data_IF_071796241684
#
_entry.id   IF_071796241684
#
_cell.length_a   1.000
_cell.length_b   1.000
_cell.length_c   1.000
_cell.angle_alpha   90.00
_cell.angle_beta   90.00
_cell.angle_gamma   90.00
#
_symmetry.space_group_name_H-M   'P 1'
#
loop_
_entity.id
_entity.type
_entity.pdbx_description
1 polymer ?
#
# COMPACT_ATOMS: atom_id res chain seq x y z
N UNK A 1 0.63 7.88 22.01
CA UNK A 1 1.17 7.67 21.22
C UNK A 1 -0.07 7.19 19.77
N UNK A 2 -0.47 5.97 19.98
CA UNK A 2 -1.57 5.31 19.11
C UNK A 2 -2.76 5.64 18.94
N UNK A 3 -3.07 6.18 19.89
CA UNK A 3 -4.63 7.16 19.99
C UNK A 3 -4.78 8.58 18.75
N UNK A 4 -3.15 9.64 18.71
CA UNK A 4 -3.46 10.46 18.43
C UNK A 4 -3.17 10.01 16.66
N UNK A 5 -2.28 9.47 16.52
CA UNK A 5 -1.86 8.80 15.17
C UNK A 5 -3.03 7.52 14.58
N UNK A 6 -3.91 7.31 15.14
CA UNK A 6 -5.37 6.61 14.77
C UNK A 6 -6.07 7.70 14.60
N UNK A 7 -6.30 8.58 15.13
CA UNK A 7 -7.27 9.90 14.81
C UNK A 7 -6.99 11.13 13.39
N UNK A 8 -5.56 10.77 13.14
CA UNK A 8 -4.71 11.26 12.16
C UNK A 8 -4.91 10.50 11.05
N UNK A 9 -4.89 9.35 10.97
CA UNK A 9 -5.32 7.93 10.01
C UNK A 9 -6.78 8.16 9.32
N UNK A 10 -7.76 8.54 10.86
CA UNK A 10 -9.45 9.01 10.36
C UNK A 10 -9.35 9.80 9.52
N UNK A 11 -8.68 11.19 9.98
CA UNK A 11 -8.56 12.06 9.30
C UNK A 11 -8.50 12.01 7.67
N UNK A 12 -7.19 11.81 7.74
CA UNK A 12 -6.79 11.37 6.32
C UNK A 12 -7.90 10.72 4.83
N UNK A 13 -8.20 9.30 6.00
CA UNK A 13 -9.40 8.67 5.42
C UNK A 13 -10.28 9.39 5.02
N UNK A 14 -10.57 10.36 5.77
CA UNK A 14 -11.96 11.03 5.46
C UNK A 14 -12.01 12.18 4.39
N UNK A 15 -10.47 12.46 4.33
CA UNK A 15 -10.16 13.71 2.98
C UNK A 15 -10.23 12.67 1.74
N UNK A 16 -9.90 11.48 2.04
CA UNK A 16 -9.43 10.81 0.65
C UNK A 16 -11.04 9.80 -0.06
N UNK A 17 -12.18 10.21 1.14
CA UNK A 17 -13.25 9.63 1.27
C UNK A 17 -13.03 8.15 1.24
N UNK A 18 -12.43 7.63 2.53
CA UNK A 18 -12.27 5.93 2.27
C UNK A 18 -13.57 5.58 3.45
N UNK A 19 -13.88 4.95 2.94
CA UNK A 19 -15.51 4.27 3.99
C UNK A 19 -15.36 3.39 5.07
N UNK A 20 -14.30 2.79 5.12
CA UNK A 20 -14.02 2.05 6.44
C UNK A 20 -12.57 2.01 6.61
N UNK A 21 -12.01 1.72 7.89
CA UNK A 21 -10.55 1.76 7.92
C UNK A 21 -10.44 0.77 9.63
N UNK A 22 -9.99 -0.40 9.36
CA UNK A 22 -9.91 -1.00 10.68
C UNK A 22 -8.50 -0.86 10.93
N UNK A 23 -8.21 -1.24 12.02
CA UNK A 23 -7.05 -1.71 12.84
C UNK A 23 -7.08 -2.58 13.54
N UNK A 24 -5.92 -3.45 13.43
CA UNK A 24 -5.77 -4.81 13.88
C UNK A 24 -5.24 -4.79 15.29
N UNK A 25 -4.88 -3.87 15.68
CA UNK A 25 -3.97 -3.57 17.16
C UNK A 25 -3.02 -4.18 17.49
N UNK A 26 -1.87 -4.27 16.19
CA UNK A 26 -0.79 -4.11 16.57
C UNK A 26 0.09 -3.17 16.70
N UNK A 27 1.32 -3.39 17.67
CA UNK A 27 2.09 -2.17 18.41
C UNK A 27 2.64 -1.70 17.15
N UNK A 28 3.01 -0.39 16.59
CA UNK A 28 3.65 0.38 15.96
C UNK A 28 5.24 -0.14 15.88
N UNK A 29 6.04 -0.93 14.95
CA UNK A 29 7.12 -1.55 14.48
C UNK A 29 7.04 -2.53 15.62
N UNK A 30 5.85 -3.48 15.47
CA UNK A 30 6.06 -5.23 16.16
C UNK A 30 4.99 -5.85 15.31
N UNK A 31 4.92 -5.57 14.30
CA UNK A 31 4.00 -6.68 13.26
C UNK A 31 4.81 -7.81 12.77
N UNK A 32 6.04 -7.08 12.81
CA UNK A 32 7.10 -8.23 12.30
C UNK A 32 7.38 -9.32 13.16
N UNK A 33 7.42 -9.11 14.48
CA UNK A 33 7.24 -9.92 15.59
C UNK A 33 6.08 -10.40 15.82
N UNK A 34 4.75 -9.78 16.03
CA UNK A 34 3.83 -11.07 16.20
C UNK A 34 3.28 -12.07 15.51
N UNK A 35 2.28 -13.26 16.00
CA UNK A 35 1.80 -14.54 15.87
C UNK A 35 1.47 -14.60 14.38
N UNK A 36 2.22 -14.64 12.98
CA UNK A 36 1.58 -14.69 11.90
C UNK A 36 0.41 -15.21 12.07
N UNK A 37 0.17 -16.23 12.32
CA UNK A 37 -1.30 -17.36 12.78
C UNK A 37 -2.12 -16.33 12.82
N UNK A 38 -2.20 -15.76 14.00
CA UNK A 38 -3.54 -15.01 14.04
C UNK A 38 -3.04 -13.71 13.49
N UNK A 39 -1.97 -12.97 12.87
CA UNK A 39 -2.22 -11.73 12.26
C UNK A 39 -3.12 -12.43 10.47
N UNK A 40 -2.25 -13.41 9.55
CA UNK A 40 -3.07 -13.89 9.07
C UNK A 40 -4.54 -14.19 9.27
N UNK A 41 -4.99 -14.90 10.28
CA UNK A 41 -6.04 -15.21 10.24
C UNK A 41 -7.11 -13.80 10.83
N UNK A 42 -7.05 -13.25 11.11
CA UNK A 42 -7.49 -11.31 11.04
C UNK A 42 -7.66 -11.12 9.83
N UNK A 43 -6.43 -10.35 9.07
CA UNK A 43 -6.70 -10.41 8.09
C UNK A 43 -7.56 -11.58 6.89
N UNK A 44 -7.62 -12.99 6.99
CA UNK A 44 -8.90 -13.49 6.37
C UNK A 44 -10.11 -12.75 6.93
N UNK A 45 -10.66 -12.75 7.86
CA UNK A 45 -11.73 -12.11 8.49
C UNK A 45 -11.84 -10.94 7.55
N UNK A 46 -10.90 -9.78 8.13
CA UNK A 46 -11.09 -8.65 6.74
C UNK A 46 -11.43 -8.96 5.61
N UNK A 47 -11.21 -9.57 4.83
CA UNK A 47 -11.24 -10.46 3.45
C UNK A 47 -12.09 -10.61 3.05
N UNK A 48 -12.66 -11.68 3.68
CA UNK A 48 -14.52 -12.40 3.87
C UNK A 48 -15.22 -11.64 3.96
N UNK A 49 -15.26 -10.54 5.06
CA UNK A 49 -15.93 -9.63 5.30
C UNK A 49 -16.17 -8.65 4.23
N UNK A 50 -15.18 -8.11 3.66
CA UNK A 50 -14.95 -7.06 2.98
C UNK A 50 -15.22 -7.34 1.49
N UNK A 51 -15.04 -8.35 1.25
CA UNK A 51 -15.13 -9.85 -0.09
C UNK A 51 -14.41 -8.69 -1.37
N UNK A 52 -12.88 -8.18 -0.99
CA UNK A 52 -12.79 -7.05 -2.11
C UNK A 52 -12.38 -7.57 -3.54
N UNK A 53 -12.77 -6.98 -4.91
CA UNK A 53 -12.25 -7.24 -6.07
C UNK A 53 -10.69 -7.40 -6.09
N UNK A 54 -10.11 -6.52 -5.80
CA UNK A 54 -8.27 -5.69 -5.80
C UNK A 54 -8.03 -6.20 -4.71
N UNK A 55 -7.24 -6.31 -3.98
CA UNK A 55 -6.32 -6.01 -2.76
C UNK A 55 -4.82 -5.06 -3.30
N UNK A 56 -4.42 -4.19 -2.92
CA UNK A 56 -3.10 -3.59 -2.69
C UNK A 56 -1.85 -3.83 -1.35
N UNK A 57 -0.84 -4.07 -1.45
CA UNK A 57 -0.17 -4.15 -0.74
C UNK A 57 0.87 -3.83 -0.48
N UNK A 58 1.99 -3.91 -0.20
CA UNK A 58 3.36 -3.68 0.10
C UNK A 58 4.34 -4.88 -1.19
N UNK A 59 5.57 -4.31 -2.01
CA UNK A 59 6.35 -5.17 -2.35
C UNK A 59 6.98 -6.08 -1.34
N UNK A 60 7.34 -7.19 -1.38
CA UNK A 60 8.83 -8.24 -1.04
C UNK A 60 9.71 -7.38 0.08
N UNK A 61 10.08 -6.26 -0.62
CA UNK A 61 10.69 -5.54 0.11
C UNK A 61 10.67 -4.68 0.88
N UNK A 62 9.27 -4.18 1.62
CA UNK A 62 8.65 -3.58 1.99
C UNK A 62 8.83 -2.15 1.63
N UNK A 63 9.10 -2.02 0.48
CA UNK A 63 9.15 -0.45 -0.05
C UNK A 63 10.33 0.02 0.44
N UNK A 64 10.29 0.53 1.49
CA UNK A 64 11.94 0.83 2.52
C UNK A 64 12.41 0.03 2.87
N UNK A 65 12.45 -1.40 3.12
CA UNK A 65 13.15 -2.26 3.79
C UNK A 65 12.70 -2.25 5.75
N UNK A 66 11.27 -1.61 5.91
CA UNK A 66 10.62 -2.00 7.41
C UNK A 66 10.14 -3.05 7.58
N UNK A 67 10.52 -3.71 8.66
CA UNK A 67 10.00 -5.17 9.24
C UNK A 67 8.51 -5.26 9.04
N UNK A 68 8.13 -4.31 9.41
CA UNK A 68 6.47 -4.44 9.52
C UNK A 68 5.93 -4.06 7.99
N UNK A 69 6.54 -3.47 7.41
CA UNK A 69 6.03 -3.45 6.01
C UNK A 69 6.09 -4.85 4.85
N UNK A 70 7.92 -5.16 5.15
CA UNK A 70 7.66 -6.82 5.08
C UNK A 70 6.68 -7.23 5.34
N UNK A 71 6.14 -7.50 7.04
CA UNK A 71 5.36 -8.85 7.25
C UNK A 71 4.43 -8.07 6.86
N UNK A 72 3.44 -7.19 6.37
CA UNK A 72 2.49 -6.95 5.98
C UNK A 72 2.32 -7.04 4.27
N UNK A 73 3.36 -7.68 3.83
CA UNK A 73 3.21 -7.78 2.59
C UNK A 73 3.17 -9.34 2.46
N UNK A 74 4.05 -9.76 3.41
CA UNK A 74 3.88 -11.67 3.33
C UNK A 74 2.34 -11.86 3.55
N UNK A 75 1.66 -11.62 4.84
CA UNK A 75 1.03 -11.78 5.81
C UNK A 75 -0.64 -11.31 4.91
N UNK A 76 -0.20 -10.38 3.86
CA UNK A 76 -1.24 -10.28 3.09
C UNK A 76 -1.82 -11.58 1.65
N UNK A 77 -0.53 -11.36 1.19
CA UNK A 77 -0.17 -12.85 0.40
C UNK A 77 -0.78 -13.89 0.67
N UNK A 78 -0.31 -14.53 1.70
CA UNK A 78 -1.14 -15.60 2.77
C UNK A 78 -2.47 -15.35 3.16
N UNK A 79 -2.80 -14.42 3.90
CA UNK A 79 -4.30 -13.58 3.57
C UNK A 79 -5.19 -14.11 2.68
N UNK A 80 -4.46 -14.09 1.92
CA UNK A 80 -5.50 -13.79 0.41
C UNK A 80 -5.54 -15.23 -0.33
N UNK A 81 -4.52 -16.09 0.09
CA UNK A 81 -5.12 -17.63 -0.08
C UNK A 81 -5.77 -18.00 0.68
N UNK A 82 -5.51 -17.75 1.94
CA UNK A 82 -6.51 -18.59 2.98
C UNK A 82 -8.08 -18.05 2.44
N UNK A 83 -8.41 -16.92 2.05
CA UNK A 83 -9.17 -16.43 2.62
C UNK A 83 -10.06 -16.94 1.17
N UNK A 84 -9.74 -17.82 0.59
CA UNK A 84 -10.27 -18.50 -0.67
C UNK A 84 -10.51 -20.03 -0.61
N UNK A 85 -10.09 -20.18 0.77
CA UNK A 85 -10.08 -21.63 1.07
C UNK A 85 -10.81 -21.67 2.09
N UNK A 86 -11.84 -22.65 1.18
CA UNK A 86 -13.21 -23.07 2.19
C UNK A 86 -13.06 -23.90 3.90
N UNK A 87 -11.80 -24.63 3.86
CA UNK A 87 -11.58 -25.28 5.05
C UNK A 87 -10.83 -24.52 5.89
N UNK A 88 -10.61 -23.32 5.82
CA UNK A 88 -9.79 -22.07 6.40
C UNK A 88 -10.56 -21.80 7.78
N UNK A 89 -9.63 -21.62 8.99
CA UNK A 89 -11.60 -21.73 10.05
C UNK A 89 -11.57 -20.10 10.25
N UNK A 90 -12.91 -19.50 9.49
CA UNK A 90 -13.29 -18.17 9.84
C UNK A 90 -14.74 -18.10 9.69
N UNK A 91 -16.10 -17.61 10.63
CA UNK A 91 -17.11 -17.52 10.42
C UNK A 91 -17.79 -17.28 9.03
N UNK A 92 -17.31 -16.41 8.17
CA UNK A 92 -17.39 -15.94 7.31
C UNK A 92 -16.75 -16.91 5.73
N UNK A 93 -18.25 -17.07 4.98
CA UNK A 93 -18.11 -17.61 3.91
C UNK A 93 -16.70 -17.30 3.08
N UNK A 94 -16.15 -18.18 2.21
CA UNK A 94 -14.93 -17.93 1.55
C UNK A 94 -15.22 -17.01 0.31
N UNK A 95 -13.83 -16.06 0.31
CA UNK A 95 -13.84 -14.63 -0.58
C UNK A 95 -12.23 -15.19 -1.71
N UNK A 96 -12.85 -14.92 -2.74
CA UNK A 96 -11.59 -15.33 -3.94
C UNK A 96 -11.39 -13.66 -4.34
N UNK A 97 -10.28 -13.30 -4.14
CA UNK A 97 -9.97 -11.80 -4.53
C UNK A 97 -9.35 -11.85 -6.12
N UNK A 98 -9.61 -11.29 -6.74
CA UNK A 98 -10.09 -11.29 -8.14
C UNK A 98 -8.06 -10.99 -8.82
N UNK A 99 -7.76 -9.97 -7.81
CA UNK A 99 -6.29 -9.20 -8.39
C UNK A 99 -5.81 -8.99 -7.48
N UNK A 100 -4.40 -9.02 -7.34
CA UNK A 100 -3.43 -8.46 -6.06
C UNK A 100 -2.42 -7.67 -6.61
N UNK A 101 -2.17 -6.34 -6.15
CA UNK A 101 -0.70 -5.74 -6.55
C UNK A 101 -0.30 -5.46 -5.40
N UNK A 102 1.61 -4.75 -5.98
CA UNK A 102 2.02 -4.38 -4.98
C UNK A 102 1.76 -2.80 -5.33
N UNK A 103 1.91 -2.27 -4.37
CA UNK A 103 2.48 -0.39 -4.59
C UNK A 103 4.28 -0.96 -4.98
N UNK A 104 4.79 -0.13 -5.91
CA UNK A 104 5.87 0.35 -6.04
C UNK A 104 6.16 1.35 -6.89
N UNK A 105 7.30 2.09 -6.89
CA UNK A 105 7.80 3.31 -7.29
C UNK A 105 8.13 3.12 -7.88
N UNK A 106 8.45 4.06 -9.56
CA UNK A 106 9.06 4.17 -10.91
C UNK A 106 10.86 4.59 -10.28
N UNK A 107 11.96 3.61 -10.22
CA UNK A 107 13.37 3.89 -10.43
C UNK A 107 13.49 5.74 -10.75
N UNK A 108 13.19 6.09 -11.69
CA UNK A 108 13.03 7.47 -11.73
C UNK A 108 12.78 8.48 -10.90
N UNK A 109 11.74 7.95 -10.05
CA UNK A 109 10.68 8.87 -8.85
C UNK A 109 11.32 8.64 -8.10
N UNK A 110 12.22 7.39 -7.08
CA UNK A 110 13.04 7.49 -5.88
C UNK A 110 14.34 8.13 -6.05
N UNK A 111 14.90 8.01 -7.29
CA UNK A 111 16.23 8.51 -7.94
C UNK A 111 16.35 10.33 -7.69
N UNK A 112 14.84 10.95 -8.47
CA UNK A 112 14.37 11.93 -8.19
C UNK A 112 14.07 12.44 -6.91
N UNK A 113 13.77 12.09 -6.30
CA UNK A 113 13.41 11.70 -4.75
C UNK A 113 14.00 11.59 -3.95
N UNK A 114 15.55 10.97 -4.21
CA UNK A 114 16.62 11.00 -3.50
C UNK A 114 17.12 12.38 -3.74
N UNK A 115 17.47 12.82 -4.67
CA UNK A 115 18.34 14.00 -4.86
C UNK A 115 17.80 15.40 -4.19
N UNK A 116 15.93 15.11 -4.25
CA UNK A 116 15.34 16.46 -3.95
C UNK A 116 15.36 16.47 -2.20
N UNK A 117 15.10 15.52 -1.05
CA UNK A 117 14.64 15.24 -0.37
C UNK A 117 15.60 14.38 0.73
N UNK A 118 16.79 13.77 -0.09
CA UNK A 118 17.86 13.11 0.29
C UNK A 118 17.71 11.79 0.12
N UNK A 119 18.50 10.59 0.96
CA UNK A 119 18.38 9.23 0.66
C UNK A 119 16.68 8.88 1.73
N UNK A 120 15.89 8.13 1.38
CA UNK A 120 14.84 7.88 2.04
C UNK A 120 14.93 6.21 1.83
N UNK A 121 14.96 5.74 3.71
CA UNK A 121 15.34 4.32 3.89
C UNK A 121 15.64 3.85 5.57
N UNK A 122 15.80 2.75 6.10
CA UNK A 122 15.92 2.82 6.83
C UNK A 122 17.43 1.83 7.20
N UNK A 123 17.83 1.80 8.75
CA UNK A 123 18.64 1.03 9.11
C UNK A 123 17.92 -0.25 10.03
N UNK A 124 18.06 -1.54 9.77
CA UNK A 124 17.57 -2.39 10.51
C UNK A 124 18.48 -3.38 10.81
N UNK A 125 18.59 -4.05 11.77
CA UNK A 125 20.09 -4.90 12.71
C UNK A 125 21.19 -4.67 12.12
N UNK A 126 21.53 -2.97 11.84
CA UNK A 126 22.86 -2.35 11.24
C UNK A 126 23.08 -2.23 9.90
N UNK A 127 22.57 -3.28 9.41
CA UNK A 127 22.48 -2.83 7.78
C UNK A 127 21.09 -1.62 6.89
N UNK A 128 21.33 -0.72 6.39
CA UNK A 128 20.77 0.23 6.04
C UNK A 128 20.63 -0.46 4.86
N UNK A 129 18.64 -0.14 4.39
CA UNK A 129 17.98 -0.72 3.53
C UNK A 129 17.35 0.81 2.84
N UNK A 130 17.42 0.72 1.53
CA UNK A 130 17.36 2.10 0.86
C UNK A 130 15.99 1.88 0.51
N UNK A 131 14.81 3.11 -0.08
CA UNK A 131 13.65 3.06 -0.72
C UNK A 131 14.25 2.45 -2.29
N UNK A 132 14.03 1.03 -2.53
CA UNK A 132 14.00 0.81 -3.77
C UNK A 132 13.12 0.84 -4.95
N UNK A 133 13.48 1.66 -5.95
CA UNK A 133 12.66 2.20 -7.52
C UNK A 133 12.85 0.88 -8.27
N UNK A 134 11.32 0.18 -9.09
CA UNK A 134 11.36 -0.61 -10.33
C UNK A 134 11.49 0.47 -11.21
N UNK A 135 12.16 -0.81 -11.98
CA UNK A 135 12.66 -0.67 -13.69
C UNK A 135 11.34 -0.60 -14.04
N UNK A 136 10.84 0.20 -15.62
CA UNK A 136 9.97 0.50 -15.60
C UNK A 136 9.27 -0.56 -16.33
N UNK A 137 9.95 -1.68 -16.82
CA UNK A 137 9.54 -2.84 -17.68
C UNK A 137 8.99 -3.63 -16.52
N UNK A 138 9.25 -3.85 -15.77
CA UNK A 138 8.25 -4.44 -14.18
C UNK A 138 7.26 -3.97 -13.62
N UNK A 139 7.11 -2.52 -14.38
CA UNK A 139 5.97 -1.91 -13.67
C UNK A 139 4.65 -2.19 -14.46
N UNK A 140 3.52 -3.74 -13.97
CA UNK A 140 2.39 -3.70 -14.86
C UNK A 140 0.93 -3.06 -15.12
N UNK A 141 0.92 -1.54 -14.07
CA UNK A 141 0.11 -0.81 -14.01
C UNK A 141 0.57 0.69 -13.58
N UNK A 142 -0.31 1.53 -14.06
CA UNK A 142 0.01 3.05 -13.85
C UNK A 142 -1.56 3.56 -13.76
N UNK A 143 -2.19 3.98 -12.70
CA UNK A 143 -3.40 5.12 -12.42
C UNK A 143 -2.71 6.60 -12.41
N UNK A 144 -3.88 6.72 -13.15
CA UNK A 144 -3.18 8.54 -13.31
C UNK A 144 -4.40 9.20 -12.22
N UNK A 145 -3.57 9.56 -11.37
CA UNK A 145 -4.50 10.42 -10.25
C UNK A 145 -4.50 11.85 -10.05
N UNK A 146 -3.81 12.59 -11.70
CA UNK A 146 -3.35 13.80 -11.47
C UNK A 146 -4.82 14.84 -10.75
N UNK A 147 -5.50 14.70 -11.13
CA UNK A 147 -6.65 15.22 -10.55
C UNK A 147 -6.76 15.47 -9.20
N UNK A 148 -6.40 14.78 -8.87
CA UNK A 148 -6.63 14.27 -7.18
C UNK A 148 -5.14 14.84 -6.30
N UNK A 149 -4.14 15.27 -6.97
CA UNK A 149 -3.24 15.01 -5.99
C UNK A 149 -3.14 15.70 -5.21
N UNK A 150 -4.23 17.16 -5.23
CA UNK A 150 -3.92 17.94 -3.78
C UNK A 150 -4.89 17.01 -2.43
N UNK A 151 -5.53 16.44 -2.76
CA UNK A 151 -6.84 15.68 -1.82
C UNK A 151 -5.15 14.30 -1.15
N UNK A 152 -4.81 14.03 -1.84
CA UNK A 152 -3.47 13.15 -1.40
C UNK A 152 -2.79 13.97 -0.58
N UNK A 153 -2.08 15.48 -0.90
CA UNK A 153 -1.92 15.95 -0.36
C UNK A 153 -2.07 16.34 0.86
N UNK A 154 -3.37 16.61 0.84
CA UNK A 154 -4.03 17.56 2.42
C UNK A 154 -4.15 16.12 2.99
N UNK A 155 -4.49 15.01 2.81
CA UNK A 155 -4.37 13.56 3.81
C UNK A 155 -3.24 13.20 4.33
N UNK A 156 -2.59 13.42 3.69
CA UNK A 156 -0.87 13.16 3.91
C UNK A 156 -0.43 14.64 5.30
N UNK A 157 -0.86 15.49 4.98
CA UNK A 157 -0.87 16.97 6.19
C UNK A 157 -2.10 16.45 7.22
N UNK A 158 -2.96 15.35 7.31
CA UNK A 158 -3.45 15.05 8.87
C UNK A 158 -2.71 14.40 9.74
N UNK A 159 -1.60 13.83 9.37
CA UNK A 159 -0.14 13.12 9.84
C UNK A 159 0.36 13.93 10.73
N UNK A 160 0.15 15.12 11.76
CA UNK A 160 1.03 15.71 12.37
C UNK A 160 1.97 15.55 12.78
N UNK A 161 1.77 14.65 14.00
CA UNK A 161 2.96 13.60 14.60
C UNK A 161 3.59 13.04 13.74
N UNK A 162 3.95 12.86 12.42
CA UNK A 162 5.04 12.86 11.45
C UNK A 162 5.91 13.94 11.38
N UNK A 163 6.25 14.61 12.32
CA UNK A 163 6.34 16.20 12.26
C UNK A 163 7.67 16.29 11.18
N UNK A 164 8.45 15.31 11.49
CA UNK A 164 9.92 15.32 10.61
C UNK A 164 10.02 15.23 9.09
N UNK A 165 9.35 14.27 8.32
CA UNK A 165 8.54 13.70 7.45
C UNK A 165 7.50 14.63 7.09
N UNK A 166 6.77 15.11 7.14
CA UNK A 166 6.08 16.10 7.01
C UNK A 166 6.69 17.55 6.50
N UNK A 167 7.23 18.24 7.62
CA UNK A 167 7.85 19.17 7.54
C UNK A 167 8.94 19.91 6.17
N UNK A 168 9.46 17.98 5.77
CA UNK A 168 10.25 18.00 4.23
C UNK A 168 9.37 18.05 3.63
N UNK A 169 8.89 17.35 3.44
CA UNK A 169 7.14 16.83 2.13
C UNK A 169 6.58 18.71 2.20
N UNK A 170 6.34 19.61 3.33
CA UNK A 170 6.31 20.80 2.99
C UNK A 170 6.57 21.66 2.49
N UNK A 171 8.33 21.44 2.01
CA UNK A 171 9.42 21.81 1.57
C UNK A 171 8.84 22.28 -0.09
N UNK A 172 8.56 21.12 -0.68
CA UNK A 172 8.22 20.72 -2.13
C UNK A 172 7.32 22.13 -2.52
N UNK A 173 7.98 22.35 -4.07
CA UNK A 173 7.26 23.10 -4.76
C UNK A 173 6.01 22.40 -5.41
N UNK A 174 5.01 23.04 -6.04
CA UNK A 174 3.57 22.35 -6.15
C UNK A 174 3.31 21.46 -7.36
N UNK A 175 4.23 21.85 -8.64
CA UNK A 175 4.79 20.86 -9.39
C UNK A 175 5.46 19.49 -8.79
N UNK A 176 6.20 19.70 -7.56
CA UNK A 176 6.42 18.46 -7.08
C UNK A 176 5.45 17.92 -6.25
N UNK A 177 4.93 18.16 -5.71
CA UNK A 177 3.67 17.52 -5.12
C UNK A 177 2.47 16.75 -6.12
N UNK A 178 2.59 17.56 -7.14
CA UNK A 178 1.91 16.59 -8.65
C UNK A 178 2.45 15.91 -8.83
N UNK A 179 3.35 15.44 -9.09
CA UNK A 179 4.22 14.40 -9.70
C UNK A 179 4.40 12.85 -8.09
N UNK A 180 4.89 13.76 -7.51
CA UNK A 180 4.63 12.50 -6.30
C UNK A 180 3.27 11.93 -5.79
N UNK A 181 2.05 12.89 -6.17
CA UNK A 181 0.84 12.13 -5.65
C UNK A 181 -0.17 11.69 -6.49
N UNK A 182 0.29 12.28 -7.86
CA UNK A 182 -0.37 12.35 -8.61
C UNK A 182 -0.23 11.14 -9.75
N UNK A 183 0.34 10.25 -9.39
CA UNK A 183 0.85 8.89 -9.94
C UNK A 183 0.85 7.49 -9.44
N UNK A 184 -0.23 6.42 -9.46
CA UNK A 184 -0.22 5.18 -8.38
C UNK A 184 0.54 4.09 -9.47
N UNK A 185 1.30 3.34 -9.23
CA UNK A 185 2.12 2.24 -9.64
C UNK A 185 2.26 1.48 -9.13
N UNK A 186 2.26 0.27 -10.01
CA UNK A 186 1.53 -1.07 -9.59
C UNK A 186 2.44 -2.43 -10.33
N UNK A 187 3.26 -3.15 -9.34
CA UNK A 187 3.32 -4.57 -10.13
C UNK A 187 1.95 -5.46 -9.92
N UNK A 188 1.45 -6.32 -10.54
CA UNK A 188 0.25 -7.48 -10.34
C UNK A 188 1.41 -8.57 -9.97
N UNK A 189 0.42 -8.73 -8.93
CA UNK A 189 1.27 -10.18 -8.26
C UNK A 189 0.50 -11.28 -8.99
N UNK A 190 -0.96 -11.50 -9.21
CA UNK A 190 -1.69 -12.23 -9.82
C UNK A 190 -2.95 -11.42 -10.29
N UNK A 191 -3.74 -11.84 -11.49
CA UNK A 191 -4.90 -11.48 -12.13
C UNK A 191 -5.59 -12.79 -12.79
N UNK A 192 -6.95 -13.03 -12.10
CA UNK A 192 -7.98 -14.20 -12.49
C UNK A 192 -8.55 -13.38 -14.42
N UNK A 193 -8.35 -12.47 -14.11
CA UNK A 193 -8.52 -11.41 -15.14
C UNK A 193 -7.53 -10.62 -16.58
N UNK A 194 -6.69 -11.46 -16.65
CA UNK A 194 -5.08 -11.18 -17.01
C UNK A 194 -5.15 -10.81 -18.42
N UNK A 195 -4.93 -9.40 -19.00
CA UNK A 195 -4.86 -9.17 -19.93
C UNK A 195 -3.67 -9.49 -20.97
N UNK A 196 -2.41 -9.71 -20.33
CA UNK A 196 -1.09 -10.09 -20.76
C UNK A 196 -0.79 -9.27 -20.29
N UNK A 197 0.57 -9.01 -21.44
CA UNK A 197 1.99 -7.93 -20.95
C UNK A 197 1.32 -6.20 -21.45
N UNK A 198 0.22 -5.88 -21.41
CA UNK A 198 -0.12 -4.59 -21.65
C UNK A 198 -0.05 -3.80 -20.20
N UNK A 199 -0.13 -2.95 -19.81
CA UNK A 199 0.28 -1.99 -18.81
C UNK A 199 -1.49 -1.62 -18.68
N UNK A 200 -1.60 -1.72 -17.11
CA UNK A 200 -3.16 -1.28 -16.91
C UNK A 200 -3.30 0.20 -16.34
N UNK A 201 -4.58 0.52 -16.71
CA UNK A 201 -4.99 1.86 -16.68
C UNK A 201 -5.17 2.04 -14.96
N UNK A 202 -6.53 0.90 -14.84
CA UNK A 202 -7.19 0.67 -14.14
C UNK A 202 -7.22 -0.58 -13.22
N UNK A 203 -7.24 -0.55 -12.27
CA UNK A 203 -6.71 -2.25 -11.12
C UNK A 203 -7.93 -2.57 -11.40
N UNK A 204 -9.35 -2.05 -11.49
CA UNK A 204 -10.46 -2.93 -12.44
C UNK A 204 -10.04 -3.48 -14.16
N UNK A 205 -9.73 -3.28 -14.61
CA UNK A 205 -9.31 -3.55 -16.07
C UNK A 205 -9.82 -5.37 -15.67
N UNK A 206 -10.63 -5.28 -16.92
CA UNK A 206 -11.20 -7.02 -17.15
C UNK A 206 -11.96 -7.45 -16.21
N UNK A 207 -11.99 -6.67 -14.97
CA UNK A 207 -13.39 -6.99 -13.97
C UNK A 207 -14.55 -6.89 -13.96
N UNK A 208 -14.93 -5.35 -14.66
CA UNK A 208 -15.99 -4.82 -14.99
C UNK A 208 -16.21 -4.65 -16.95
N UNK A 209 -17.34 -4.90 -17.01
CA UNK A 209 -17.49 -5.00 -18.66
C UNK A 209 -17.41 -3.37 -18.74
N UNK A 210 -16.71 -3.03 -20.13
CA UNK A 210 -16.70 -1.79 -21.06
C UNK A 210 -18.05 -1.44 -21.10
N UNK A 211 -18.30 -0.35 -20.40
CA UNK A 211 -19.60 0.05 -20.47
C UNK A 211 -19.56 1.16 -21.86
#
# INVERSE_FOLDING_TARGET
>A
MGRVREAELRAAAGVLGVREVAFLGYPDGGLDRADPREATWRLVGHLRRARPEVVVTFSPDGHTGHPDHVAVSQLTCGAVVCAADSSYPDPQPPHRVHKLYYLVDPLELVEWARQALGDVGMTVDGVKRPHTGWADWAITARVDATAYWRAAWEAVQCHQSQSHTLARLRTLAEATHERVWGWGHFYRVFSLVNGGRAKESDLFEGLREAH
#
